data_IF_665954920047
#
_entry.id   IF_665954920047
#
_cell.length_a   1.000
_cell.length_b   1.000
_cell.length_c   1.000
_cell.angle_alpha   90.00
_cell.angle_beta   90.00
_cell.angle_gamma   90.00
#
_symmetry.space_group_name_H-M   'P 1'
#
loop_
_entity.id
_entity.type
_entity.pdbx_description
1 polymer ?
#
# COMPACT_ATOMS: atom_id res chain seq x y z
N UNK A 1 -31.02 -19.26 59.49
CA UNK A 1 -29.99 -19.26 59.75
C UNK A 1 -29.10 -18.90 58.23
N UNK A 2 -28.85 -17.71 57.67
CA UNK A 2 -28.19 -17.38 56.37
C UNK A 2 -26.59 -17.16 56.63
N UNK A 3 -26.31 -18.60 56.22
CA UNK A 3 -24.68 -18.26 56.14
C UNK A 3 -24.14 -16.85 55.47
N UNK A 4 -23.82 -16.22 56.23
CA UNK A 4 -22.81 -14.74 55.58
C UNK A 4 -21.82 -15.44 55.47
N UNK A 5 -21.44 -15.14 53.68
CA UNK A 5 -20.13 -15.32 53.54
C UNK A 5 -19.74 -14.35 51.93
N UNK A 6 -20.23 -13.16 52.18
CA UNK A 6 -19.40 -12.12 51.29
C UNK A 6 -18.64 -11.60 51.77
N UNK A 7 -17.32 -12.19 51.58
CA UNK A 7 -16.00 -11.11 51.93
C UNK A 7 -15.78 -9.86 51.47
N UNK A 8 -16.40 -9.35 50.87
CA UNK A 8 -16.53 -7.90 49.95
C UNK A 8 -17.29 -7.76 49.27
N UNK A 9 -17.57 -6.23 49.07
CA UNK A 9 -18.59 -5.58 48.66
C UNK A 9 -18.74 -5.63 47.39
N UNK A 10 -17.52 -6.15 46.53
CA UNK A 10 -17.22 -6.28 44.93
C UNK A 10 -16.38 -5.27 44.35
N UNK A 11 -15.80 -4.20 45.33
CA UNK A 11 -14.76 -3.69 44.59
C UNK A 11 -13.37 -4.27 44.46
N UNK A 12 -13.03 -5.07 45.43
CA UNK A 12 -11.62 -5.53 44.79
C UNK A 12 -11.91 -6.67 43.87
N UNK A 13 -13.23 -6.88 42.75
CA UNK A 13 -13.12 -7.48 40.99
C UNK A 13 -12.65 -6.33 40.69
N UNK A 14 -13.18 -4.85 40.47
CA UNK A 14 -12.22 -4.03 39.98
C UNK A 14 -10.82 -3.78 39.70
N UNK A 15 -10.38 -3.79 41.39
CA UNK A 15 -8.87 -3.59 40.93
C UNK A 15 -7.75 -4.61 40.15
N UNK A 16 -8.82 -6.28 40.35
CA UNK A 16 -7.91 -7.11 39.60
C UNK A 16 -8.04 -7.21 37.87
N UNK A 17 -9.20 -6.84 37.32
CA UNK A 17 -9.28 -6.19 36.27
C UNK A 17 -8.78 -4.96 35.48
N UNK A 18 -8.16 -4.35 36.45
CA UNK A 18 -7.52 -3.14 36.04
C UNK A 18 -5.70 -3.44 35.97
N UNK A 19 -5.67 -4.57 37.28
CA UNK A 19 -4.10 -4.84 37.05
C UNK A 19 -4.03 -5.82 35.70
N UNK A 20 -4.95 -6.72 35.86
CA UNK A 20 -4.93 -7.93 34.21
C UNK A 20 -4.85 -7.07 32.83
N UNK A 21 -5.26 -6.45 33.12
CA UNK A 21 -5.82 -5.05 31.72
C UNK A 21 -4.35 -4.13 31.45
N UNK A 22 -3.52 -3.93 32.81
CA UNK A 22 -2.34 -3.71 32.54
C UNK A 22 -1.16 -4.38 32.39
N UNK A 23 -1.70 -5.49 32.52
CA UNK A 23 -0.43 -6.64 32.57
C UNK A 23 0.13 -7.12 31.36
N UNK A 24 -1.27 -7.22 30.66
CA UNK A 24 -1.93 -7.81 29.12
C UNK A 24 -1.47 -6.32 28.25
N UNK A 25 -1.76 -5.43 28.56
CA UNK A 25 -0.89 -4.00 27.67
C UNK A 25 0.34 -4.04 28.03
N UNK A 26 0.79 -4.26 28.91
CA UNK A 26 2.76 -4.27 28.73
C UNK A 26 2.94 -5.27 28.26
N UNK A 27 2.71 -6.59 27.96
CA UNK A 27 2.99 -8.38 28.11
C UNK A 27 2.47 -8.13 25.84
N UNK A 28 1.79 -7.22 25.54
CA UNK A 28 1.75 -6.86 23.91
C UNK A 28 2.55 -6.38 23.24
N UNK A 29 2.69 -4.77 24.09
CA UNK A 29 4.20 -3.71 23.09
C UNK A 29 4.95 -4.49 22.74
N UNK A 30 5.41 -4.39 21.51
CA UNK A 30 6.66 -5.06 20.51
C UNK A 30 7.47 -3.70 20.94
N UNK A 31 8.93 -4.30 21.20
CA UNK A 31 9.86 -3.86 21.48
C UNK A 31 10.60 -3.13 20.42
N UNK A 32 11.18 -1.96 20.45
CA UNK A 32 11.91 -0.94 19.64
C UNK A 32 12.82 -1.50 19.13
N UNK A 33 13.52 -1.65 18.19
CA UNK A 33 14.19 -2.40 17.16
C UNK A 33 13.66 -3.58 16.57
N UNK A 34 12.38 -4.34 16.93
CA UNK A 34 11.94 -5.21 16.40
C UNK A 34 11.83 -5.25 15.14
N UNK A 35 12.12 -6.00 14.00
CA UNK A 35 12.20 -6.65 12.45
C UNK A 35 10.83 -7.10 12.43
N UNK A 36 9.97 -6.68 11.57
CA UNK A 36 8.79 -6.74 10.61
C UNK A 36 9.34 -6.94 8.85
N UNK A 37 9.76 -7.79 8.15
CA UNK A 37 10.39 -7.58 6.73
C UNK A 37 11.02 -6.37 6.33
N UNK A 38 10.98 -5.31 5.78
CA UNK A 38 11.69 -4.24 5.50
C UNK A 38 11.59 -3.51 7.23
N UNK A 39 10.69 -3.47 7.88
CA UNK A 39 10.24 -2.25 8.69
C UNK A 39 10.76 -2.60 10.40
N UNK A 40 12.09 -2.14 11.01
CA UNK A 40 12.33 -2.17 11.88
C UNK A 40 11.35 -0.55 12.70
N UNK A 41 11.02 -1.16 13.76
CA UNK A 41 10.31 -0.36 14.98
C UNK A 41 11.29 0.76 15.02
N UNK A 42 11.24 1.91 15.69
CA UNK A 42 12.15 3.45 15.74
C UNK A 42 11.33 3.68 17.00
N UNK A 43 10.35 4.05 17.18
CA UNK A 43 9.45 4.50 18.44
C UNK A 43 7.81 3.97 18.61
N UNK A 44 7.49 3.92 19.62
CA UNK A 44 6.22 3.40 20.04
C UNK A 44 4.99 4.69 19.84
N UNK A 45 4.20 5.44 19.11
CA UNK A 45 3.13 6.33 19.01
C UNK A 45 2.67 7.01 20.31
N UNK A 46 2.29 5.21 20.75
CA UNK A 46 0.69 5.33 21.78
C UNK A 46 -0.44 4.75 21.13
N UNK A 47 -1.63 4.82 21.75
CA UNK A 47 -2.90 3.96 21.40
C UNK A 47 -3.78 5.22 21.00
N UNK A 48 -3.95 4.88 19.59
CA UNK A 48 -5.04 6.05 18.49
C UNK A 48 -6.38 5.13 18.35
N UNK A 49 -7.09 5.47 17.54
CA UNK A 49 -8.47 4.81 17.07
C UNK A 49 -7.59 4.74 15.31
N UNK A 50 -7.69 3.62 14.82
CA UNK A 50 -7.43 3.32 13.45
C UNK A 50 -7.67 3.73 12.57
N UNK A 51 -9.16 4.81 12.51
CA UNK A 51 -10.12 5.63 12.02
C UNK A 51 -11.02 6.51 12.62
N UNK A 52 -11.06 7.43 12.28
CA UNK A 52 -12.12 8.57 12.83
C UNK A 52 -13.81 7.35 13.32
N UNK A 53 -14.13 7.55 14.20
CA UNK A 53 -15.55 6.67 14.70
C UNK A 53 -14.53 5.48 15.29
N UNK A 54 -13.73 4.50 15.02
CA UNK A 54 -13.43 3.63 15.60
C UNK A 54 -13.24 3.22 17.34
N UNK A 55 -13.82 2.15 17.65
CA UNK A 55 -14.50 1.76 19.27
C UNK A 55 -13.06 1.86 19.74
N UNK A 56 -12.17 1.21 19.20
CA UNK A 56 -10.88 0.63 19.50
C UNK A 56 -9.93 1.30 19.22
N UNK A 57 -8.87 1.79 20.58
CA UNK A 57 -8.10 2.01 20.40
C UNK A 57 -6.81 0.77 19.90
N UNK A 58 -5.64 0.97 19.03
CA UNK A 58 -4.96 -0.02 18.70
C UNK A 58 -3.48 1.18 19.29
N UNK A 59 -2.09 0.20 19.64
CA UNK A 59 -0.86 0.77 19.80
C UNK A 59 -0.44 1.10 18.28
N UNK A 60 -0.06 1.67 18.34
CA UNK A 60 0.81 2.43 17.25
C UNK A 60 2.33 2.38 17.00
N UNK A 61 2.83 2.30 15.99
CA UNK A 61 4.27 2.37 16.34
C UNK A 61 4.53 3.50 14.99
N UNK A 62 5.79 4.34 15.14
CA UNK A 62 6.96 4.49 14.21
C UNK A 62 7.48 3.71 13.19
N UNK A 63 7.95 3.24 11.79
CA UNK A 63 8.63 1.95 11.78
C UNK A 63 9.75 3.07 10.75
N UNK A 64 11.23 2.50 10.68
CA UNK A 64 11.91 2.74 9.72
C UNK A 64 12.00 1.66 8.68
N UNK A 65 11.82 1.98 7.37
CA UNK A 65 11.73 1.10 6.10
C UNK A 65 13.19 1.05 5.92
N UNK A 66 13.74 -0.61 5.42
CA UNK A 66 15.08 -0.53 4.79
C UNK A 66 14.99 0.30 3.26
N UNK A 67 14.47 0.55 2.48
CA UNK A 67 14.12 1.78 2.02
C UNK A 67 14.66 3.20 2.26
N UNK A 68 14.46 3.57 3.92
CA UNK A 68 15.03 4.41 3.94
C UNK A 68 13.90 5.52 4.38
N UNK A 69 12.39 5.33 3.40
CA UNK A 69 11.17 5.82 4.12
C UNK A 69 11.08 4.95 5.72
N UNK A 70 9.69 6.61 6.51
CA UNK A 70 9.73 6.56 7.67
C UNK A 70 8.01 5.99 7.22
N UNK A 71 7.34 4.79 8.14
CA UNK A 71 5.62 5.14 8.13
C UNK A 71 5.75 4.70 9.56
N UNK A 72 4.08 5.21 9.38
CA UNK A 72 3.28 4.32 10.67
C UNK A 72 2.44 3.06 10.70
N UNK A 73 2.18 2.32 11.90
CA UNK A 73 1.50 1.18 11.47
C UNK A 73 1.39 1.25 12.68
N UNK A 74 0.00 0.25 12.86
CA UNK A 74 -0.20 -0.38 14.09
C UNK A 74 -0.18 -1.97 14.38
N UNK A 75 0.38 -2.18 15.78
CA UNK A 75 1.11 -3.86 16.16
C UNK A 75 0.55 -4.46 15.52
N UNK A 76 -1.25 -4.69 15.09
CA UNK A 76 -1.45 -6.01 14.68
C UNK A 76 -1.20 -6.38 13.36
N UNK A 77 -1.20 -5.18 12.42
CA UNK A 77 -0.61 -5.35 11.25
C UNK A 77 0.94 -6.08 11.12
N UNK A 78 2.01 -5.58 12.27
CA UNK A 78 3.31 -5.99 11.91
C UNK A 78 2.72 -7.55 12.63
N UNK A 79 2.39 -7.55 13.40
CA UNK A 79 2.76 -9.35 13.95
C UNK A 79 1.44 -10.20 13.29
N UNK A 80 0.69 -9.76 12.41
CA UNK A 80 -0.12 -10.52 11.33
C UNK A 80 0.76 -10.61 10.09
N UNK A 81 2.07 -10.07 10.02
CA UNK A 81 2.71 -9.73 8.79
C UNK A 81 2.09 -8.76 7.47
N UNK A 82 0.55 -8.61 7.63
CA UNK A 82 0.20 -7.70 6.57
C UNK A 82 0.56 -6.05 6.29
N UNK A 83 1.63 -5.82 7.17
CA UNK A 83 2.61 -4.66 6.99
C UNK A 83 3.88 -5.02 6.99
N UNK A 84 4.68 -5.38 6.28
CA UNK A 84 6.08 -5.65 6.13
C UNK A 84 7.41 -4.76 5.67
N UNK A 85 6.58 -3.68 4.76
CA UNK A 85 7.48 -2.67 4.39
C UNK A 85 6.42 -0.94 4.03
N UNK A 86 7.22 -0.02 3.96
CA UNK A 86 6.85 1.57 4.10
C UNK A 86 5.51 1.34 3.13
N UNK A 87 5.23 0.36 2.03
CA UNK A 87 4.77 0.73 1.02
C UNK A 87 6.31 0.40 -0.10
N UNK A 88 7.54 0.69 -0.28
CA UNK A 88 8.19 0.16 -1.18
C UNK A 88 8.51 -1.05 -1.57
N UNK A 89 8.07 -2.17 -1.07
CA UNK A 89 7.51 -3.19 -1.76
C UNK A 89 6.40 -3.11 -3.00
N UNK A 90 6.91 -2.53 -3.51
CA UNK A 90 5.85 -2.47 -5.04
C UNK A 90 5.78 -4.04 -5.48
N UNK A 91 4.88 -4.07 -6.43
CA UNK A 91 5.29 -5.68 -6.88
C UNK A 91 6.14 -5.65 -7.58
N UNK A 92 7.06 -6.48 -8.09
CA UNK A 92 8.35 -6.89 -8.57
C UNK A 92 8.10 -6.82 -10.11
N UNK A 93 6.79 -6.19 -10.37
CA UNK A 93 6.73 -5.84 -11.92
C UNK A 93 7.20 -3.96 -11.47
N UNK A 94 6.71 -3.56 -11.10
CA UNK A 94 6.73 -2.35 -10.55
C UNK A 94 8.08 -1.97 -9.90
N UNK A 95 8.49 -2.21 -9.40
CA UNK A 95 10.05 -2.48 -9.71
C UNK A 95 11.06 -2.31 -10.62
N UNK A 96 10.84 -3.25 -11.51
CA UNK A 96 11.55 -3.54 -12.49
C UNK A 96 10.95 -2.74 -13.85
N UNK A 97 10.14 -2.10 -13.90
CA UNK A 97 9.87 -0.92 -14.72
C UNK A 97 10.49 0.53 -14.07
N UNK A 98 10.45 0.53 -13.04
CA UNK A 98 11.32 1.46 -12.31
C UNK A 98 12.54 1.47 -12.53
N UNK A 99 13.38 0.28 -12.48
CA UNK A 99 14.72 0.50 -12.44
C UNK A 99 15.01 0.64 -13.70
N UNK A 100 14.27 0.12 -15.04
CA UNK A 100 14.37 0.68 -16.31
C UNK A 100 13.95 1.86 -16.90
N UNK A 101 13.04 2.47 -16.21
CA UNK A 101 12.81 3.88 -16.22
C UNK A 101 14.33 5.17 -15.67
N UNK A 102 14.69 4.35 -14.30
CA UNK A 102 15.76 5.01 -13.98
C UNK A 102 17.27 4.79 -14.86
N UNK A 103 17.52 3.83 -15.16
CA UNK A 103 18.14 3.53 -16.28
C UNK A 103 18.28 3.71 -17.75
N UNK A 104 17.36 4.58 -17.61
CA UNK A 104 17.44 5.16 -19.20
C UNK A 104 17.26 6.52 -19.06
N UNK A 105 17.13 6.92 -17.96
CA UNK A 105 17.46 8.83 -17.68
C UNK A 105 16.10 9.32 -17.84
N UNK A 106 14.84 8.28 -17.92
CA UNK A 106 13.16 8.89 -18.34
C UNK A 106 12.78 9.53 -16.81
N UNK A 107 11.77 10.83 -17.45
CA UNK A 107 11.19 11.73 -16.61
C UNK A 107 9.87 11.27 -16.08
N UNK A 108 9.57 10.59 -15.46
CA UNK A 108 8.59 9.88 -14.47
C UNK A 108 8.11 10.10 -13.19
N UNK A 109 6.62 10.07 -12.79
CA UNK A 109 5.60 10.17 -11.65
C UNK A 109 5.38 8.61 -11.28
N UNK A 110 5.51 8.44 -9.50
CA UNK A 110 4.65 6.85 -8.96
C UNK A 110 3.65 7.00 -8.56
N UNK A 111 2.30 6.10 -8.85
CA UNK A 111 1.39 6.23 -7.86
C UNK A 111 0.92 7.82 -8.16
N UNK A 112 0.40 8.10 -8.94
CA UNK A 112 0.19 9.06 -9.26
C UNK A 112 -1.65 9.20 -9.16
N UNK A 113 -2.32 10.16 -9.16
CA UNK A 113 -3.58 10.66 -9.04
C UNK A 113 -3.56 11.83 -9.81
N UNK A 114 -4.35 11.73 -10.99
CA UNK A 114 -4.70 12.46 -11.79
C UNK A 114 -6.25 13.34 -11.52
N UNK A 115 -5.80 15.27 -11.30
CA UNK A 115 -7.23 15.75 -10.44
C UNK A 115 -8.23 15.55 -11.48
N UNK A 116 -7.91 15.53 -12.73
CA UNK A 116 -9.11 15.46 -13.92
C UNK A 116 -9.62 14.10 -13.75
N UNK A 117 -8.80 12.89 -13.35
CA UNK A 117 -9.54 11.61 -13.05
C UNK A 117 -10.35 11.99 -12.11
N UNK A 118 -10.32 12.50 -10.82
CA UNK A 118 -11.27 12.23 -9.77
C UNK A 118 -11.97 13.47 -9.89
N UNK A 119 -12.29 14.58 -11.15
CA UNK A 119 -13.50 15.58 -11.15
C UNK A 119 -14.41 14.84 -11.93
N UNK A 120 -13.69 13.40 -12.77
CA UNK A 120 -14.87 13.37 -13.86
C UNK A 120 -16.09 12.03 -13.27
N UNK A 121 -14.59 11.41 -12.73
CA UNK A 121 -15.22 9.82 -11.95
C UNK A 121 -15.28 9.79 -10.80
N UNK A 122 -15.41 10.87 -10.05
CA UNK A 122 -15.49 10.79 -8.71
C UNK A 122 -14.37 9.98 -7.61
N UNK A 123 -13.72 9.61 -8.12
CA UNK A 123 -12.64 8.48 -7.30
C UNK A 123 -11.21 8.67 -7.75
N UNK A 124 -10.51 8.16 -6.55
CA UNK A 124 -9.02 8.19 -6.34
C UNK A 124 -8.50 7.29 -6.81
N UNK A 125 -8.45 7.14 -8.21
CA UNK A 125 -7.66 5.92 -9.03
C UNK A 125 -6.25 6.20 -8.78
N UNK A 126 -5.26 5.52 -8.75
CA UNK A 126 -3.85 6.17 -9.38
C UNK A 126 -3.77 5.16 -10.21
N UNK A 127 -2.41 5.53 -11.11
CA UNK A 127 -1.61 5.21 -11.80
C UNK A 127 0.05 5.10 -11.40
N UNK A 128 -0.05 3.79 -11.73
CA UNK A 128 1.49 3.23 -11.50
C UNK A 128 2.52 4.41 -11.59
N UNK A 129 2.58 4.31 -13.15
CA UNK A 129 3.66 5.83 -13.21
C UNK A 129 3.14 6.67 -14.58
N UNK A 130 3.41 7.57 -14.31
CA UNK A 130 3.01 8.34 -15.78
C UNK A 130 4.50 9.44 -15.94
N UNK A 131 4.88 8.98 -17.27
CA UNK A 131 6.10 9.88 -18.58
C UNK A 131 5.63 10.74 -18.50
N UNK A 132 6.58 11.42 -18.67
CA UNK A 132 6.50 12.90 -18.53
C UNK A 132 7.52 13.60 -20.09
N UNK A 133 7.01 13.89 -21.29
CA UNK A 133 8.21 14.57 -22.13
C UNK A 133 8.72 15.84 -21.45
N UNK A 134 10.18 16.30 -22.57
CA UNK A 134 10.61 17.21 -21.75
C UNK A 134 10.21 18.86 -21.45
N UNK A 135 8.75 18.64 -22.04
CA UNK A 135 7.84 19.94 -22.20
C UNK A 135 6.60 20.24 -20.45
N UNK A 136 6.67 19.25 -20.05
CA UNK A 136 6.30 18.28 -19.08
C UNK A 136 4.71 17.96 -19.22
N UNK A 137 4.41 17.69 -20.49
CA UNK A 137 3.05 16.79 -20.64
C UNK A 137 3.40 15.76 -20.58
N UNK A 138 2.10 14.96 -20.52
CA UNK A 138 1.82 13.87 -20.16
C UNK A 138 2.52 12.90 -21.56
N UNK A 139 3.29 12.21 -21.55
CA UNK A 139 3.82 11.33 -22.65
C UNK A 139 2.58 10.13 -23.02
N UNK A 140 2.94 9.19 -21.88
CA UNK A 140 2.17 8.17 -21.37
C UNK A 140 2.20 7.59 -19.95
N UNK A 141 1.66 6.86 -19.74
CA UNK A 141 0.71 6.17 -18.83
C UNK A 141 1.40 4.92 -18.94
N UNK A 142 1.87 4.12 -17.28
CA UNK A 142 2.17 2.14 -17.53
C UNK A 142 1.71 2.30 -15.96
N UNK A 143 0.71 1.51 -16.25
CA UNK A 143 0.18 0.27 -15.57
C UNK A 143 1.11 -1.13 -15.50
N UNK A 144 0.78 -1.75 -14.26
CA UNK A 144 1.61 -2.58 -14.20
C UNK A 144 0.10 -3.53 -13.62
N UNK A 145 0.09 -5.12 -14.63
CA UNK A 145 -1.23 -5.64 -14.52
C UNK A 145 -0.72 -6.90 -13.28
N UNK A 146 -0.92 -6.62 -12.15
CA UNK A 146 -1.01 -8.30 -11.02
C UNK A 146 -1.80 -9.09 -11.92
N UNK A 147 -1.33 -10.50 -11.03
CA UNK A 147 -2.68 -11.68 -11.21
C UNK A 147 -3.75 -10.93 -11.20
N UNK A 148 -4.51 -10.55 -9.23
CA UNK A 148 -5.48 -10.13 -9.76
C UNK A 148 -6.36 -9.54 -10.54
N UNK A 149 -5.33 -8.69 -11.24
CA UNK A 149 -6.46 -8.18 -12.49
C UNK A 149 -7.09 -9.06 -13.49
N UNK A 150 -6.43 -10.54 -13.41
CA UNK A 150 -7.18 -11.68 -14.15
C UNK A 150 -7.66 -13.23 -13.49
N UNK A 151 -7.31 -12.99 -12.16
CA UNK A 151 -7.63 -14.47 -11.55
C UNK A 151 -8.65 -13.86 -10.15
N UNK A 152 -8.23 -12.35 -10.12
CA UNK A 152 -9.13 -11.89 -8.80
C UNK A 152 -8.12 -11.83 -7.74
N UNK A 153 -8.27 -11.20 -6.20
CA UNK A 153 -7.34 -11.15 -5.36
C UNK A 153 -7.29 -12.39 -4.57
N UNK A 154 -6.05 -13.03 -4.40
CA UNK A 154 -5.80 -14.33 -3.75
C UNK A 154 -6.38 -14.05 -1.83
N UNK A 155 -7.49 -14.80 -1.70
CA UNK A 155 -7.89 -14.52 -0.24
C UNK A 155 -6.59 -14.78 0.84
N UNK A 156 -5.89 -15.77 0.47
CA UNK A 156 -5.29 -16.46 1.41
C UNK A 156 -3.96 -15.58 1.75
N UNK A 157 -3.77 -14.76 0.85
CA UNK A 157 -2.46 -14.03 0.83
C UNK A 157 -2.32 -12.31 1.40
N UNK A 158 -3.88 -11.84 1.00
CA UNK A 158 -4.17 -10.58 1.29
C UNK A 158 -5.14 -10.36 2.24
N UNK A 159 -6.01 -11.84 2.82
CA UNK A 159 -6.50 -11.28 4.35
C UNK A 159 -7.78 -10.06 4.34
N UNK A 160 -7.70 -9.18 3.69
CA UNK A 160 -8.67 -8.23 3.89
C UNK A 160 -9.08 -7.20 2.68
N UNK A 161 -8.48 -7.63 1.31
CA UNK A 161 -9.20 -7.27 0.40
C UNK A 161 -10.53 -7.29 0.23
N UNK A 162 -11.31 -6.15 0.39
CA UNK A 162 -12.51 -5.95 -0.05
C UNK A 162 -13.02 -5.81 -1.81
N UNK A 163 -11.94 -5.98 -2.46
CA UNK A 163 -12.00 -5.73 -4.40
C UNK A 163 -12.20 -7.47 -4.49
N UNK A 164 -13.03 -7.28 -5.32
CA UNK A 164 -13.55 -8.52 -5.76
C UNK A 164 -12.85 -8.22 -7.20
N UNK A 165 -13.07 -9.22 -8.33
CA UNK A 165 -12.26 -9.30 -9.57
C UNK A 165 -13.28 -8.35 -10.12
N UNK A 166 -14.58 -8.59 -10.03
CA UNK A 166 -15.61 -7.29 -10.96
C UNK A 166 -15.00 -5.67 -10.31
N UNK A 167 -14.61 -5.79 -9.13
CA UNK A 167 -14.42 -4.17 -8.56
C UNK A 167 -12.88 -3.20 -9.15
N UNK A 168 -12.07 -5.07 -9.53
CA UNK A 168 -11.10 -4.75 -9.96
C UNK A 168 -10.64 -4.50 -11.34
N UNK A 169 -11.79 -5.17 -12.18
CA UNK A 169 -11.89 -4.97 -13.57
C UNK A 169 -12.80 -3.47 -14.12
N UNK A 170 -13.63 -2.92 -13.19
CA UNK A 170 -14.34 -1.89 -13.11
C UNK A 170 -13.22 -0.55 -13.32
N UNK A 171 -12.45 -0.93 -12.28
CA UNK A 171 -11.30 0.68 -11.90
C UNK A 171 -10.39 0.52 -13.41
N UNK A 172 -10.41 -0.41 -13.38
CA UNK A 172 -9.16 -0.75 -14.55
C UNK A 172 -10.11 0.20 -16.17
N UNK A 173 -11.79 -0.04 -16.73
CA UNK A 173 -12.13 0.14 -17.37
C UNK A 173 -12.79 1.51 -17.34
N UNK A 174 -12.73 2.34 -15.90
CA UNK A 174 -12.94 3.89 -15.79
C UNK A 174 -11.46 4.52 -16.26
N UNK A 175 -9.80 3.71 -15.60
CA UNK A 175 -8.52 4.36 -16.20
C UNK A 175 -8.54 4.14 -17.48
N UNK A 176 -8.73 3.32 -18.24
CA UNK A 176 -8.68 3.09 -19.85
C UNK A 176 -9.18 3.83 -20.43
N UNK A 177 -11.07 3.85 -19.86
CA UNK A 177 -11.81 4.99 -20.70
C UNK A 177 -11.30 6.40 -20.67
N UNK A 178 -10.67 6.98 -19.60
CA UNK A 178 -10.37 7.82 -19.07
C UNK A 178 -9.04 8.07 -19.88
N UNK A 179 -8.29 7.42 -20.23
CA UNK A 179 -6.46 7.64 -21.02
C UNK A 179 -7.38 7.97 -22.27
N UNK A 180 -8.26 6.87 -22.74
CA UNK A 180 -8.85 7.13 -24.11
C UNK A 180 -9.34 8.35 -24.11
N UNK A 181 -10.41 9.35 -23.72
CA UNK A 181 -10.40 10.48 -23.53
C UNK A 181 -10.18 11.60 -23.68
N UNK A 182 -8.97 11.40 -23.15
CA UNK A 182 -7.48 12.42 -22.93
C UNK A 182 -6.66 12.34 -23.94
N UNK A 183 -6.30 11.16 -24.81
CA UNK A 183 -5.76 10.84 -25.42
C UNK A 183 -4.37 10.93 -24.93
N UNK A 184 -4.38 10.20 -23.82
CA UNK A 184 -3.18 9.43 -22.88
C UNK A 184 -3.11 7.98 -23.77
N UNK A 185 -1.51 8.23 -24.04
CA UNK A 185 -0.99 6.67 -24.84
C UNK A 185 -1.34 5.56 -23.28
N UNK A 186 -2.00 4.66 -23.13
CA UNK A 186 -1.76 3.86 -21.77
C UNK A 186 -1.04 2.65 -22.42
N UNK A 187 -0.06 2.42 -21.27
CA UNK A 187 0.43 0.88 -21.65
C UNK A 187 0.20 0.02 -20.55
N UNK A 188 -0.15 -1.17 -20.97
CA UNK A 188 -0.44 -2.24 -19.31
C UNK A 188 0.73 -3.11 -19.85
N UNK A 189 1.27 -3.72 -18.73
CA UNK A 189 2.20 -4.85 -18.75
C UNK A 189 1.36 -5.80 -18.02
N UNK A 190 1.67 -7.06 -18.56
CA UNK A 190 1.00 -7.85 -17.69
C UNK A 190 2.40 -8.51 -16.99
N UNK A 191 1.76 -9.29 -15.30
CA UNK A 191 2.71 -9.60 -14.30
C UNK A 191 3.23 -11.10 -15.11
N UNK A 192 2.85 -12.10 -16.36
CA UNK A 192 3.65 -12.93 -17.23
C UNK A 192 5.05 -12.32 -17.61
N UNK A 193 4.86 -11.40 -18.11
CA UNK A 193 5.90 -10.51 -18.75
C UNK A 193 7.33 -9.97 -17.94
N UNK A 194 7.00 -10.13 -16.37
CA UNK A 194 7.97 -9.64 -15.30
C UNK A 194 8.82 -10.25 -15.70
N UNK A 195 9.93 -11.14 -15.88
CA UNK A 195 10.88 -11.22 -16.10
C UNK A 195 12.01 -10.94 -17.32
N UNK A 196 10.93 -10.56 -18.22
CA UNK A 196 11.35 -10.15 -19.84
C UNK A 196 10.90 -8.71 -20.15
N UNK A 197 10.37 -7.72 -19.15
CA UNK A 197 10.25 -6.41 -19.77
C UNK A 197 11.17 -5.47 -20.07
N UNK A 198 11.03 -5.13 -21.07
CA UNK A 198 12.71 -4.33 -21.47
C UNK A 198 11.85 -2.45 -21.80
N UNK A 199 12.57 -2.04 -21.96
CA UNK A 199 12.10 -0.39 -22.03
C UNK A 199 11.50 -0.24 -23.39
N UNK A 200 11.42 -1.11 -24.19
CA UNK A 200 10.82 -0.88 -25.21
C UNK A 200 9.58 -1.60 -25.19
N UNK A 201 8.99 -2.41 -24.66
CA UNK A 201 7.48 -2.60 -23.97
C UNK A 201 7.21 -0.95 -22.62
N UNK A 202 7.76 -0.78 -22.62
CA UNK A 202 7.36 1.29 -21.91
C UNK A 202 7.39 1.80 -22.76
N UNK A 203 8.38 2.07 -23.42
CA UNK A 203 8.53 3.27 -24.00
C UNK A 203 7.81 3.25 -25.98
N UNK A 204 7.99 1.90 -26.02
CA UNK A 204 7.79 1.68 -27.71
C UNK A 204 9.07 1.79 -28.68
N UNK A 205 8.80 1.45 -29.83
CA UNK A 205 10.41 1.17 -30.70
C UNK A 205 9.81 2.97 -31.32
N UNK A 206 9.31 3.38 -31.31
CA UNK A 206 9.24 4.89 -31.65
C UNK A 206 10.02 6.03 -30.91
N UNK A 207 10.37 5.49 -29.71
CA UNK A 207 10.65 6.22 -28.81
C UNK A 207 12.37 6.29 -28.38
N UNK A 208 12.81 4.67 -29.13
CA UNK A 208 14.21 4.72 -29.59
C UNK A 208 15.17 5.91 -30.70
N UNK A 209 14.33 6.21 -31.13
CA UNK A 209 14.37 6.78 -32.72
C UNK A 209 14.96 8.60 -32.43
N UNK A 210 14.21 8.74 -31.05
CA UNK A 210 14.14 10.28 -31.00
C UNK A 210 15.51 10.76 -29.95
N UNK A 211 16.49 9.60 -29.52
CA UNK A 211 17.46 9.85 -28.38
C UNK A 211 18.35 10.11 -29.29
N UNK A 212 18.88 9.76 -30.59
CA UNK A 212 19.94 9.90 -31.20
C UNK A 212 19.81 11.07 -31.94
N UNK A 213 19.70 11.86 -32.04
CA UNK A 213 19.10 13.69 -32.47
C UNK A 213 19.93 14.49 -31.42
N UNK A 214 20.41 14.09 -30.52
CA UNK A 214 20.72 15.41 -29.53
C UNK A 214 22.25 15.45 -28.83
#
# INVERSE_FOLDING_TARGET
MRNGNTKSCGCGKFDGFKKHNEQQTQETLIPIGTRFGKLIIVQSIGYKPQYEGAVKNRMWYLCQCDCGNICETHGNLLKSNAKISCGCINSRGENKIEELLKANDIFYNKEVILPELVAEEHRRLRFDFIIYSLDGAIERIVEFDGRQHSQGPDTNYWGHSTDTLESIQEKDMIKNNFCARHNYKLVRIPCTKINKITIDDILGEEYLIRGDEL
#
